data_IF_434369996117
#
_entry.id   IF_434369996117
#
_cell.length_a   1.000
_cell.length_b   1.000
_cell.length_c   1.000
_cell.angle_alpha   90.00
_cell.angle_beta   90.00
_cell.angle_gamma   90.00
#
_symmetry.space_group_name_H-M   'P 1'
#
loop_
_entity.id
_entity.type
_entity.pdbx_description
1 polymer ?
#
# COMPACT_ATOMS: atom_id res chain seq x y z
N UNK A 1 -11.54 -19.75 7.84
CA UNK A 1 -10.81 -18.34 8.63
C UNK A 1 -11.78 -17.23 9.16
N UNK A 2 -11.60 -16.95 10.29
CA UNK A 2 -12.71 -15.40 10.93
C UNK A 2 -11.87 -14.56 10.25
N UNK A 3 -12.79 -13.71 9.87
CA UNK A 3 -12.43 -12.36 9.84
C UNK A 3 -11.79 -11.70 11.24
N UNK A 4 -10.60 -11.07 10.39
CA UNK A 4 -9.40 -10.18 11.05
C UNK A 4 -10.45 -9.17 12.22
N UNK A 5 -9.93 -8.89 13.63
CA UNK A 5 -10.37 -7.82 14.04
C UNK A 5 -10.25 -6.69 13.35
N UNK A 6 -11.20 -5.90 13.68
CA UNK A 6 -11.29 -4.11 12.98
C UNK A 6 -10.83 -3.51 14.08
N UNK A 7 -9.79 -2.79 13.76
CA UNK A 7 -8.71 -1.53 14.54
C UNK A 7 -10.02 -0.83 15.49
N UNK A 8 -9.77 -0.10 17.08
CA UNK A 8 -10.65 0.25 17.60
C UNK A 8 -11.36 1.75 16.93
N UNK A 9 -10.42 2.85 16.77
CA UNK A 9 -10.79 3.41 16.09
C UNK A 9 -11.55 3.20 14.88
N UNK A 10 -11.20 2.39 14.28
CA UNK A 10 -12.69 2.25 13.38
C UNK A 10 -13.87 1.54 13.79
N UNK A 11 -13.97 1.44 14.80
CA UNK A 11 -14.96 0.72 15.49
C UNK A 11 -15.79 2.21 15.97
N UNK A 12 -15.09 3.05 16.53
CA UNK A 12 -15.93 4.64 17.45
C UNK A 12 -15.93 5.38 16.34
N UNK A 13 -15.50 5.28 14.95
CA UNK A 13 -15.88 5.75 13.55
C UNK A 13 -17.13 4.89 13.28
N UNK A 14 -17.26 4.10 13.01
CA UNK A 14 -18.63 3.39 12.70
C UNK A 14 -19.80 3.42 13.54
N UNK A 15 -19.57 4.19 14.83
CA UNK A 15 -20.57 4.73 16.13
C UNK A 15 -20.76 3.50 16.58
N UNK A 16 -19.70 2.56 17.02
CA UNK A 16 -19.87 1.24 17.69
C UNK A 16 -21.04 1.08 18.21
N UNK A 17 -21.75 0.07 17.01
CA UNK A 17 -23.38 -0.03 16.88
C UNK A 17 -23.58 -1.18 17.65
N UNK A 18 -22.56 -2.03 17.96
CA UNK A 18 -22.63 -3.30 19.01
C UNK A 18 -22.29 -3.35 20.19
N UNK A 19 -21.93 -1.73 21.03
CA UNK A 19 -21.63 -1.51 21.93
C UNK A 19 -20.74 -2.09 23.09
N UNK A 20 -19.50 -2.58 21.89
CA UNK A 20 -18.61 -3.52 22.28
C UNK A 20 -17.41 -2.15 23.15
N UNK A 21 -16.88 -2.92 24.41
CA UNK A 21 -15.70 -2.23 24.49
C UNK A 21 -15.08 -1.69 23.68
N UNK A 22 -14.50 -0.59 24.20
CA UNK A 22 -13.35 -0.15 23.01
C UNK A 22 -11.88 0.19 24.08
N UNK A 23 -11.04 -0.78 23.30
CA UNK A 23 -9.68 -0.38 24.30
C UNK A 23 -9.38 1.06 24.33
N UNK A 24 -8.93 1.37 25.05
CA UNK A 24 -8.12 2.91 25.25
C UNK A 24 -7.12 2.56 24.91
N UNK A 25 -6.38 1.57 25.61
CA UNK A 25 -4.81 1.22 25.43
C UNK A 25 -4.02 0.63 24.18
N UNK A 26 -5.16 0.84 22.46
CA UNK A 26 -4.44 0.64 21.80
C UNK A 26 -3.16 1.54 21.45
N UNK A 27 -1.72 0.88 21.72
CA UNK A 27 -0.28 1.39 20.88
C UNK A 27 -0.77 2.26 19.80
N UNK A 28 -0.72 3.73 20.16
CA UNK A 28 -0.12 4.77 19.11
C UNK A 28 0.98 5.00 18.74
N UNK A 29 1.64 4.40 17.54
CA UNK A 29 3.05 4.95 16.91
C UNK A 29 3.18 6.45 16.64
N UNK A 30 4.25 6.42 17.71
CA UNK A 30 4.86 8.06 17.04
C UNK A 30 4.93 8.05 16.00
N UNK A 31 3.97 9.40 15.43
CA UNK A 31 4.27 10.18 13.86
C UNK A 31 5.76 10.09 13.87
N UNK A 32 6.55 9.66 12.69
CA UNK A 32 7.54 9.41 12.71
C UNK A 32 8.41 9.49 11.13
N UNK A 33 8.87 9.67 10.57
CA UNK A 33 9.38 9.36 9.08
C UNK A 33 10.33 8.02 9.24
N UNK A 34 10.03 6.58 8.95
CA UNK A 34 10.56 5.56 8.88
C UNK A 34 11.97 5.66 7.63
N UNK A 35 13.60 5.77 8.34
CA UNK A 35 13.98 5.47 7.09
C UNK A 35 14.24 4.40 6.27
N UNK A 36 14.37 4.82 4.87
CA UNK A 36 14.78 3.92 3.71
C UNK A 36 15.40 3.10 3.67
N UNK A 37 14.89 1.57 3.73
CA UNK A 37 15.68 0.41 3.95
C UNK A 37 16.80 0.35 2.87
N UNK A 38 17.92 -0.39 3.15
CA UNK A 38 19.33 0.04 2.32
C UNK A 38 18.90 -1.04 0.91
N UNK A 39 18.05 -1.83 1.22
CA UNK A 39 17.89 -3.60 0.45
C UNK A 39 16.91 -3.13 -0.56
N UNK A 40 16.81 -2.28 -0.39
CA UNK A 40 15.57 -1.45 -2.19
C UNK A 40 16.29 -0.53 -2.97
N UNK A 41 16.19 -1.79 -4.06
CA UNK A 41 16.85 -0.83 -5.38
C UNK A 41 15.86 0.28 -5.70
N UNK A 42 16.76 1.48 -6.71
CA UNK A 42 16.80 1.96 -7.66
C UNK A 42 14.96 2.66 -7.23
N UNK A 43 14.54 1.78 -8.21
CA UNK A 43 13.21 1.82 -8.36
C UNK A 43 12.09 1.46 -7.67
N UNK A 44 12.23 0.88 -6.30
CA UNK A 44 11.95 0.31 -4.77
C UNK A 44 11.90 1.81 -4.09
N UNK A 45 12.90 2.47 -4.48
CA UNK A 45 13.32 3.50 -3.46
C UNK A 45 12.71 4.84 -4.14
N UNK A 46 12.44 4.92 -5.25
CA UNK A 46 11.46 5.69 -5.53
C UNK A 46 9.85 5.99 -5.07
N UNK A 47 9.47 4.48 -5.17
CA UNK A 47 8.12 3.84 -5.03
C UNK A 47 8.16 4.13 -3.25
N UNK A 48 8.53 3.77 -2.82
CA UNK A 48 9.24 3.75 -1.00
C UNK A 48 8.86 5.60 -0.78
N UNK A 49 9.77 6.58 -1.46
CA UNK A 49 9.62 8.28 -1.46
C UNK A 49 8.21 8.19 -1.92
N UNK A 50 7.53 8.12 -2.60
CA UNK A 50 6.30 8.24 -2.80
C UNK A 50 4.90 7.64 -2.06
N UNK A 51 5.29 6.97 -1.44
CA UNK A 51 4.44 6.32 -0.46
C UNK A 51 4.31 7.14 0.98
N UNK A 52 6.29 6.98 1.43
CA UNK A 52 6.26 7.95 2.65
C UNK A 52 5.05 9.45 2.58
N UNK A 53 5.87 10.81 1.24
CA UNK A 53 5.12 11.60 1.11
C UNK A 53 3.42 11.41 0.85
N UNK A 54 3.06 9.99 0.55
CA UNK A 54 1.64 10.26 0.45
C UNK A 54 1.06 10.57 1.94
N UNK A 55 1.75 8.96 2.99
CA UNK A 55 1.08 8.77 4.20
C UNK A 55 1.17 10.22 5.22
N UNK A 56 2.24 10.73 5.09
CA UNK A 56 2.82 12.19 5.51
C UNK A 56 1.67 13.33 5.10
N UNK A 57 1.43 13.44 4.23
CA UNK A 57 0.36 14.45 3.80
C UNK A 57 -1.31 14.20 4.26
N UNK A 58 -1.15 12.60 4.24
CA UNK A 58 -2.77 11.77 5.12
C UNK A 58 -2.32 12.45 6.27
N UNK A 59 -1.25 12.90 6.74
CA UNK A 59 -0.80 12.62 8.83
C UNK A 59 -0.90 11.32 9.41
N UNK A 60 -1.01 10.34 8.72
CA UNK A 60 -1.27 9.08 9.17
C UNK A 60 0.26 8.09 9.59
N UNK A 61 1.36 8.54 8.83
CA UNK A 61 2.42 7.91 8.72
C UNK A 61 3.21 7.90 10.36
N UNK A 62 3.78 6.34 10.98
CA UNK A 62 4.42 6.13 11.66
C UNK A 62 5.51 5.64 11.38
N UNK A 63 6.39 5.78 12.60
CA UNK A 63 7.71 4.90 12.47
C UNK A 63 7.10 3.02 12.19
N UNK A 64 6.28 2.51 13.02
CA UNK A 64 5.95 1.44 12.16
C UNK A 64 5.84 0.72 10.64
N UNK A 65 5.57 1.60 10.22
CA UNK A 65 4.76 1.43 9.00
C UNK A 65 5.99 0.49 8.17
N UNK A 66 7.83 0.82 8.56
CA UNK A 66 8.70 0.80 7.51
C UNK A 66 8.70 -0.11 6.93
N UNK A 67 8.00 -1.47 7.48
CA UNK A 67 8.11 -2.81 6.74
C UNK A 67 6.95 -2.91 5.80
N UNK A 68 5.68 -2.11 6.04
CA UNK A 68 4.56 -2.14 5.12
C UNK A 68 5.09 -1.51 4.10
N UNK A 69 5.48 -0.35 4.12
CA UNK A 69 6.12 0.36 3.04
C UNK A 69 7.18 0.08 2.44
N UNK A 70 8.03 -0.70 2.74
CA UNK A 70 9.35 -1.48 2.37
C UNK A 70 8.85 -2.96 1.42
N UNK A 71 7.67 -3.45 2.14
CA UNK A 71 7.14 -4.77 0.88
C UNK A 71 6.82 -4.10 -0.42
N UNK A 72 5.41 -3.27 0.37
CA UNK A 72 5.00 -1.77 -1.41
C UNK A 72 5.43 -1.87 -2.19
N UNK A 73 7.11 -1.27 -1.58
CA UNK A 73 7.74 -0.51 -2.68
C UNK A 73 8.87 -1.86 -3.63
N UNK A 74 9.22 -2.78 -2.62
CA UNK A 74 9.80 -4.29 -3.51
C UNK A 74 8.97 -4.49 -4.71
N UNK A 75 7.58 -5.00 -4.09
CA UNK A 75 6.51 -5.23 -4.87
C UNK A 75 6.18 -4.44 -6.07
N UNK A 76 5.91 -3.08 -6.38
CA UNK A 76 6.15 -2.31 -7.21
C UNK A 76 7.46 -2.44 -8.31
N UNK A 77 8.51 -2.69 -7.47
CA UNK A 77 9.78 -2.40 -8.18
C UNK A 77 9.69 -3.71 -9.06
N UNK A 78 9.40 -5.17 -8.57
CA UNK A 78 9.22 -6.37 -9.42
C UNK A 78 8.27 -6.81 -10.19
N UNK A 79 7.32 -6.09 -9.74
CA UNK A 79 5.91 -5.70 -10.70
C UNK A 79 6.67 -4.82 -11.91
N UNK A 80 7.18 -3.65 -11.68
CA UNK A 80 7.81 -2.76 -13.08
C UNK A 80 8.92 -3.43 -13.85
N UNK A 81 9.69 -4.18 -13.14
CA UNK A 81 10.58 -4.91 -13.63
C UNK A 81 10.17 -6.16 -14.63
N UNK A 82 8.71 -6.73 -14.24
CA UNK A 82 8.05 -7.37 -15.33
C UNK A 82 7.25 -7.29 -15.94
N UNK A 83 6.96 -6.12 -16.04
CA UNK A 83 6.55 -5.26 -17.16
C UNK A 83 7.37 -5.13 -18.17
N UNK A 84 8.61 -4.23 -17.70
CA UNK A 84 9.73 -4.06 -18.63
C UNK A 84 10.23 -5.16 -19.53
N UNK A 85 10.27 -6.58 -18.84
CA UNK A 85 10.52 -7.57 -19.65
C UNK A 85 9.14 -7.88 -20.63
N UNK A 86 8.33 -7.77 -20.41
CA UNK A 86 7.24 -8.67 -21.30
C UNK A 86 6.66 -7.09 -22.65
N UNK A 87 7.26 -6.08 -21.84
CA UNK A 87 7.27 -4.72 -23.21
C UNK A 87 8.79 -5.48 -24.03
N UNK A 88 9.60 -5.44 -24.01
CA UNK A 88 10.58 -6.16 -24.60
C UNK A 88 10.54 -7.44 -25.19
N UNK A 89 9.85 -7.79 -25.01
CA UNK A 89 9.31 -9.33 -25.72
C UNK A 89 8.00 -8.41 -27.06
N UNK A 90 7.16 -8.31 -26.57
CA UNK A 90 6.01 -7.47 -27.61
C UNK A 90 6.74 -6.48 -28.54
N UNK A 91 8.52 -6.12 -28.69
CA UNK A 91 9.00 -5.85 -29.83
C UNK A 91 9.17 -7.05 -31.28
N UNK A 92 9.34 -7.89 -30.71
CA UNK A 92 9.25 -8.81 -31.74
C UNK A 92 7.84 -9.60 -32.02
N UNK A 93 7.75 -9.25 -33.61
CA UNK A 93 6.38 -9.35 -33.79
C UNK A 93 6.35 -10.94 -33.96
N UNK A 94 7.74 -11.72 -33.88
CA UNK A 94 7.69 -13.58 -34.11
C UNK A 94 7.00 -13.80 -32.50
N UNK A 95 7.39 -12.87 -31.66
CA UNK A 95 6.64 -13.63 -29.96
C UNK A 95 5.59 -13.05 -29.51
N UNK A 96 4.48 -13.77 -28.42
CA UNK A 96 3.69 -13.27 -27.75
C UNK A 96 4.04 -13.40 -26.31
N UNK A 97 3.27 -12.41 -25.78
CA UNK A 97 3.46 -11.57 -24.22
C UNK A 97 2.82 -12.75 -23.84
N UNK A 98 1.89 -13.31 -23.53
CA UNK A 98 0.90 -14.27 -22.60
C UNK A 98 1.48 -15.42 -22.60
N UNK A 99 2.12 -15.95 -23.69
CA UNK A 99 2.30 -17.44 -24.07
C UNK A 99 3.47 -17.43 -24.59
N UNK A 100 4.49 -18.67 -24.10
CA UNK A 100 5.52 -18.93 -25.07
C UNK A 100 5.72 -20.69 -24.96
N UNK A 101 6.27 -20.80 -26.26
CA UNK A 101 6.99 -22.14 -26.57
C UNK A 101 8.02 -22.66 -25.59
N UNK A 102 7.48 -23.93 -24.89
CA UNK A 102 8.78 -25.16 -24.70
C UNK A 102 9.35 -25.43 -25.51
N UNK A 103 10.91 -25.96 -25.52
CA UNK A 103 11.21 -26.87 -25.97
C UNK A 103 10.55 -27.94 -26.18
N UNK A 104 9.77 -28.72 -25.71
CA UNK A 104 8.84 -30.04 -26.40
C UNK A 104 7.65 -29.01 -27.29
N UNK A 105 7.93 -28.16 -27.63
CA UNK A 105 6.71 -27.61 -28.91
C UNK A 105 5.46 -27.21 -28.34
N UNK A 106 5.39 -27.35 -26.89
CA UNK A 106 4.42 -27.10 -26.06
C UNK A 106 3.97 -25.35 -26.03
N UNK A 107 2.65 -24.83 -25.75
CA UNK A 107 2.33 -23.69 -25.58
C UNK A 107 2.21 -23.32 -24.24
N UNK A 108 3.05 -22.58 -23.44
CA UNK A 108 2.68 -22.61 -21.92
C UNK A 108 2.12 -21.09 -21.54
N UNK A 109 1.78 -20.92 -20.27
CA UNK A 109 1.50 -19.30 -20.26
C UNK A 109 3.02 -18.75 -19.80
N UNK A 110 3.35 -17.38 -20.49
CA UNK A 110 4.99 -16.64 -20.31
C UNK A 110 4.70 -16.75 -18.60
N UNK A 111 5.42 -17.30 -17.75
CA UNK A 111 5.80 -17.12 -16.34
C UNK A 111 6.15 -15.70 -15.75
N UNK A 112 6.46 -14.72 -16.90
CA UNK A 112 6.64 -13.12 -16.50
C UNK A 112 5.16 -12.76 -16.22
N UNK A 113 4.57 -13.04 -16.79
CA UNK A 113 2.63 -12.88 -16.27
C UNK A 113 2.72 -13.19 -15.14
N UNK A 114 2.44 -13.88 -14.94
CA UNK A 114 2.66 -14.70 -13.29
C UNK A 114 3.43 -13.86 -12.22
N UNK A 115 4.31 -13.41 -12.52
CA UNK A 115 4.88 -12.50 -11.82
C UNK A 115 4.86 -11.12 -11.55
N UNK A 116 4.25 -11.01 -13.02
CA UNK A 116 3.86 -9.56 -12.80
C UNK A 116 1.93 -9.51 -12.20
N UNK A 117 1.33 -10.24 -12.40
CA UNK A 117 0.20 -10.31 -11.52
C UNK A 117 0.64 -10.58 -9.87
N UNK A 118 1.38 -11.37 -9.98
CA UNK A 118 1.39 -11.48 -8.36
C UNK A 118 2.13 -10.63 -7.54
N UNK A 119 3.07 -9.60 -7.84
CA UNK A 119 3.61 -8.24 -8.01
C UNK A 119 2.76 -7.42 -7.64
N UNK A 120 2.06 -7.48 -8.79
CA UNK A 120 0.81 -6.05 -8.64
C UNK A 120 0.02 -6.28 -7.36
N UNK A 121 -0.78 -7.71 -7.02
CA UNK A 121 -1.56 -7.85 -6.34
C UNK A 121 -0.78 -7.48 -5.00
N UNK A 122 0.16 -8.06 -4.62
CA UNK A 122 0.93 -7.82 -3.62
C UNK A 122 1.16 -6.29 -3.29
N UNK A 123 1.54 -5.81 -4.61
CA UNK A 123 1.55 -3.93 -4.42
C UNK A 123 0.34 -3.43 -3.95
N UNK A 124 -0.66 -3.54 -4.21
CA UNK A 124 -2.27 -3.17 -4.13
C UNK A 124 -2.88 -3.59 -2.89
N UNK A 125 -2.29 -4.61 -2.13
CA UNK A 125 -2.69 -5.05 -1.08
C UNK A 125 -1.85 -4.34 0.49
N UNK A 126 -0.42 -4.30 0.07
CA UNK A 126 -0.09 -3.64 0.86
C UNK A 126 -0.58 -1.91 1.05
N UNK A 127 -0.48 -1.27 -0.19
CA UNK A 127 -1.02 -0.07 -0.38
C UNK A 127 -2.41 0.09 0.34
N UNK A 128 -3.60 -0.67 0.08
CA UNK A 128 -4.68 -0.86 0.88
C UNK A 128 -4.98 -1.26 2.50
N UNK A 129 -3.80 -1.70 2.94
CA UNK A 129 -3.58 -1.73 4.68
C UNK A 129 -2.68 -0.23 4.97
N UNK A 130 -2.28 0.46 4.22
CA UNK A 130 -1.40 1.19 4.11
C UNK A 130 -2.30 2.27 4.09
N UNK A 131 -3.57 2.34 3.59
CA UNK A 131 -4.34 3.43 3.84
C UNK A 131 -4.91 4.05 2.29
N UNK A 132 -4.11 3.82 1.64
CA UNK A 132 -3.58 4.31 0.13
C UNK A 132 -4.76 4.12 -1.04
N UNK A 133 -5.69 3.52 -0.99
CA UNK A 133 -6.87 2.67 -2.01
C UNK A 133 -7.99 3.92 -1.26
N UNK A 134 -8.86 4.29 -2.33
CA UNK A 134 -9.60 5.09 -2.13
C UNK A 134 -11.15 4.54 -1.26
N UNK A 135 -11.17 3.21 -0.95
CA UNK A 135 -11.85 2.70 -0.30
C UNK A 135 -11.27 2.28 1.39
N UNK A 136 -9.78 2.37 1.25
CA UNK A 136 -9.11 2.22 2.42
C UNK A 136 -9.35 3.59 3.27
N UNK A 137 -9.06 4.80 2.49
CA UNK A 137 -9.42 6.10 2.74
C UNK A 137 -10.77 6.74 2.89
N UNK A 138 -11.92 6.00 2.51
CA UNK A 138 -12.78 6.34 3.32
C UNK A 138 -13.58 5.52 4.74
N UNK A 139 -12.89 4.78 5.65
CA UNK A 139 -12.15 4.35 6.64
C UNK A 139 -11.39 4.68 7.51
N UNK A 140 -10.35 6.01 6.88
CA UNK A 140 -9.70 6.62 7.67
C UNK A 140 -10.15 7.87 7.99
N UNK A 141 -10.72 8.05 9.08
CA UNK A 141 -10.90 9.59 9.64
C UNK A 141 -9.74 10.10 10.24
N UNK A 142 -9.29 10.88 9.26
CA UNK A 142 -7.91 11.86 9.86
C UNK A 142 -9.10 12.92 11.12
N UNK A 143 -8.57 13.13 12.36
CA UNK A 143 -9.13 14.05 12.98
C UNK A 143 -7.86 15.31 12.26
N UNK A 144 -9.09 16.18 11.62
CA UNK A 144 -8.21 17.35 11.23
C UNK A 144 -7.66 18.32 12.50
N UNK A 145 -6.20 17.84 12.65
CA UNK A 145 -5.48 19.23 13.56
C UNK A 145 -6.71 20.48 13.50
N UNK A 146 -7.67 20.86 14.77
CA UNK A 146 -7.81 21.89 14.81
C UNK A 146 -6.99 22.96 14.58
N UNK A 147 -7.54 24.15 13.15
CA UNK A 147 -6.30 25.42 12.43
C UNK A 147 -6.92 26.20 13.69
N UNK A 148 -5.56 26.40 14.28
CA UNK A 148 -5.48 27.49 15.61
C UNK A 148 -6.48 28.92 15.06
N UNK A 149 -7.97 29.47 15.97
CA UNK A 149 -8.09 30.14 15.49
C UNK A 149 -10.12 30.07 15.35
N UNK A 150 -10.42 28.82 15.53
CA UNK A 150 -12.11 28.67 15.22
C UNK A 150 -12.69 28.53 16.98
N UNK A 151 -11.78 28.66 17.96
CA UNK A 151 -12.42 29.31 19.39
C UNK A 151 -12.24 30.53 19.72
N UNK A 152 -11.92 31.51 19.22
CA UNK A 152 -11.90 32.63 19.43
C UNK A 152 -13.17 33.04 18.82
N UNK A 153 -13.50 33.23 17.87
CA UNK A 153 -14.73 33.71 17.45
C UNK A 153 -16.48 33.20 17.91
N UNK A 154 -16.29 32.66 18.93
CA UNK A 154 -17.33 32.62 19.82
C UNK A 154 -17.96 32.82 20.90
N UNK A 155 -16.90 33.71 21.51
CA UNK A 155 -16.96 34.59 22.31
C UNK A 155 -16.47 36.41 22.35
N UNK A 156 -17.21 36.59 21.48
CA UNK A 156 -16.95 38.18 20.85
C UNK A 156 -18.57 38.48 20.39
#
# INVERSE_FOLDING_TARGET
>A
MGRKPKHPDLRLVEGNREHRRIDANVPRPAPARPPCPKILDAVAKRHWKYVVEQLEAMGILASSDQGTIAAAANAYSRWHRAEQQLKAIAKDPEQYTEVMKTKSGNWIQNPIVGIANAARDAMVRYEAELGLSPTARTRLKVEKADAPGRRERLLG
#
